data_IF_382318345296
#
_entry.id   IF_382318345296
#
_cell.length_a   1.000
_cell.length_b   1.000
_cell.length_c   1.000
_cell.angle_alpha   90.00
_cell.angle_beta   90.00
_cell.angle_gamma   90.00
#
_symmetry.space_group_name_H-M   'P 1'
#
loop_
_entity.id
_entity.type
_entity.pdbx_description
1 polymer ?
#
# COMPACT_ATOMS: atom_id res chain seq x y z
N UNK A 1 13.84 -7.31 16.74
CA UNK A 1 14.25 -8.41 15.75
C UNK A 1 13.86 -7.34 14.44
N UNK A 2 14.83 -7.68 13.44
CA UNK A 2 15.21 -6.93 12.17
C UNK A 2 13.76 -7.47 11.00
N UNK A 3 12.65 -6.78 10.61
CA UNK A 3 12.24 -7.31 9.76
C UNK A 3 12.78 -7.10 8.57
N UNK A 4 12.17 -7.93 7.86
CA UNK A 4 12.97 -7.31 6.02
C UNK A 4 11.53 -7.11 4.94
N UNK A 5 11.50 -6.72 4.73
CA UNK A 5 10.30 -6.09 2.89
C UNK A 5 10.71 -7.70 2.35
N UNK A 6 9.17 -8.38 2.04
CA UNK A 6 9.27 -9.22 1.03
C UNK A 6 8.41 -9.17 -0.06
N UNK A 7 7.43 -8.30 -0.10
CA UNK A 7 6.76 -7.60 -1.61
C UNK A 7 6.76 -6.11 -1.37
N UNK A 8 6.44 -5.54 -2.42
CA UNK A 8 6.01 -3.95 -2.90
C UNK A 8 4.77 -4.44 -4.15
N UNK A 9 3.38 -3.88 -3.28
CA UNK A 9 2.77 -3.86 -4.16
C UNK A 9 2.63 -2.44 -4.64
N UNK A 10 1.93 -2.04 -5.90
CA UNK A 10 2.09 -0.74 -6.79
C UNK A 10 1.13 -0.60 -7.28
N UNK A 11 0.20 0.65 -7.21
CA UNK A 11 -1.06 1.00 -7.53
C UNK A 11 -1.25 2.53 -8.09
N UNK A 12 -1.97 2.84 -8.92
CA UNK A 12 -2.43 4.31 -9.16
C UNK A 12 -4.11 4.37 -8.91
N UNK A 13 -4.64 5.74 -8.77
CA UNK A 13 -5.48 6.21 -8.03
C UNK A 13 -5.76 7.03 -8.71
N UNK A 14 -7.31 7.14 -9.01
CA UNK A 14 -7.51 9.12 -9.62
C UNK A 14 -8.94 9.41 -9.05
N UNK A 15 -9.00 10.81 -8.81
CA UNK A 15 -10.53 11.31 -8.51
C UNK A 15 -10.33 12.13 -9.74
N UNK A 16 -11.57 12.23 -10.60
CA UNK A 16 -11.74 12.72 -11.96
C UNK A 16 -12.79 14.18 -11.19
N UNK A 17 -13.44 14.17 -10.17
CA UNK A 17 -14.12 15.24 -9.67
C UNK A 17 -14.22 15.63 -8.63
N UNK A 18 -14.05 16.62 -8.13
CA UNK A 18 -13.99 16.98 -6.07
C UNK A 18 -12.19 17.26 -5.87
N UNK A 19 -11.40 17.19 -6.16
CA UNK A 19 -9.96 17.22 -5.79
C UNK A 19 -9.31 16.84 -4.42
N UNK A 20 -10.56 15.31 -4.23
CA UNK A 20 -10.57 14.53 -2.77
C UNK A 20 -9.28 13.63 -3.22
N UNK A 21 -8.03 14.44 -2.52
CA UNK A 21 -6.85 13.78 -2.54
C UNK A 21 -7.01 11.99 -1.88
N UNK A 22 -7.86 12.13 -0.49
CA UNK A 22 -8.01 11.11 0.15
C UNK A 22 -8.82 9.70 -0.77
N UNK A 23 -9.30 10.07 -1.22
CA UNK A 23 -10.26 9.11 -2.57
C UNK A 23 -9.67 8.41 -3.37
N UNK A 24 -8.53 9.51 -4.03
CA UNK A 24 -7.86 9.47 -4.80
C UNK A 24 -6.16 7.80 -4.66
N UNK A 25 -5.77 8.63 -3.18
CA UNK A 25 -5.07 7.64 -2.62
C UNK A 25 -5.83 6.06 -1.93
N UNK A 26 -6.78 6.40 -1.89
CA UNK A 26 -7.95 5.12 -1.27
C UNK A 26 -7.77 4.12 -2.63
N UNK A 27 -8.37 4.79 -3.67
CA UNK A 27 -8.01 3.78 -5.38
C UNK A 27 -6.89 3.15 -5.25
N UNK A 28 -5.84 4.08 -5.26
CA UNK A 28 -4.32 3.99 -5.83
C UNK A 28 -4.06 2.59 -5.00
N UNK A 29 -4.65 2.08 -3.24
CA UNK A 29 -3.89 1.31 -2.22
C UNK A 29 -4.87 0.56 -2.55
N UNK A 30 -6.55 0.52 -3.55
CA UNK A 30 -6.93 -0.88 -3.67
C UNK A 30 -6.56 -1.12 -4.79
N UNK A 31 -6.06 -0.72 -6.05
CA UNK A 31 -5.30 -1.03 -7.02
C UNK A 31 -4.17 -1.96 -6.86
N UNK A 32 -3.63 -1.21 -5.92
CA UNK A 32 -2.01 -2.01 -5.12
C UNK A 32 -2.45 -3.05 -4.81
N UNK A 33 -3.23 -3.53 -3.96
CA UNK A 33 -4.00 -4.76 -3.16
C UNK A 33 -4.81 -5.67 -4.12
N UNK A 34 -5.54 -5.78 -5.47
CA UNK A 34 -6.76 -6.48 -5.77
C UNK A 34 -6.04 -7.25 -6.57
N UNK A 35 -4.32 -7.59 -7.20
CA UNK A 35 -4.40 -7.82 -8.26
C UNK A 35 -3.32 -9.45 -7.98
N UNK A 36 -3.24 -9.32 -6.61
CA UNK A 36 -2.39 -10.12 -6.03
C UNK A 36 -3.32 -10.99 -5.01
N UNK A 37 -3.29 -12.44 -4.61
CA UNK A 37 -3.54 -12.90 -3.11
C UNK A 37 -1.83 -13.44 -2.74
N UNK A 38 -1.70 -13.44 -1.34
CA UNK A 38 -0.58 -13.35 -0.18
C UNK A 38 -1.07 -14.73 0.50
N UNK A 39 -1.22 -16.02 0.37
CA UNK A 39 -1.39 -17.31 1.13
C UNK A 39 -0.26 -17.15 2.44
N UNK A 40 0.75 -16.14 2.42
CA UNK A 40 1.83 -16.34 3.23
C UNK A 40 1.59 -16.84 4.95
N UNK A 41 0.31 -16.78 5.54
CA UNK A 41 0.25 -16.73 6.62
C UNK A 41 0.27 -18.22 7.37
N UNK A 42 -0.85 -18.92 6.04
CA UNK A 42 -0.65 -20.46 6.41
C UNK A 42 0.26 -21.20 5.76
N UNK A 43 1.61 -20.47 5.05
CA UNK A 43 2.32 -21.45 4.42
C UNK A 43 4.02 -21.25 5.63
N UNK A 44 3.95 -19.90 5.91
CA UNK A 44 5.05 -19.83 6.72
C UNK A 44 4.77 -19.92 8.57
N UNK A 45 3.17 -20.67 8.90
CA UNK A 45 2.93 -20.68 9.85
C UNK A 45 3.20 -19.67 11.28
N UNK A 46 2.82 -18.10 10.81
CA UNK A 46 2.94 -16.98 11.18
C UNK A 46 1.77 -16.00 11.48
N UNK A 47 1.25 -15.66 12.72
CA UNK A 47 0.15 -15.15 13.02
C UNK A 47 -0.34 -13.53 12.34
N UNK A 48 -1.31 -13.42 11.93
CA UNK A 48 -1.74 -12.15 11.11
C UNK A 48 -0.42 -10.83 11.75
N UNK A 49 -0.92 -10.49 12.79
CA UNK A 49 0.11 -9.54 13.14
C UNK A 49 1.75 -9.29 13.35
N UNK A 50 2.10 -10.60 13.04
CA UNK A 50 3.13 -10.37 12.91
C UNK A 50 3.58 -9.51 11.46
N UNK A 51 2.35 -9.77 10.85
CA UNK A 51 3.47 -8.36 9.23
C UNK A 51 3.10 -7.12 9.69
N UNK A 52 4.05 -6.37 9.37
CA UNK A 52 4.09 -4.96 9.70
C UNK A 52 3.42 -4.66 8.17
N UNK A 53 2.44 -3.71 7.41
CA UNK A 53 2.38 -3.02 6.52
C UNK A 53 2.72 -1.51 6.47
N UNK A 54 3.63 -1.02 5.63
CA UNK A 54 3.85 0.54 5.35
C UNK A 54 3.28 0.45 3.60
N UNK A 55 2.28 1.81 3.95
CA UNK A 55 1.97 2.16 2.79
C UNK A 55 2.29 3.53 2.75
N UNK A 56 2.83 3.80 1.58
CA UNK A 56 3.64 5.15 1.21
C UNK A 56 2.44 5.50 0.10
N UNK A 57 1.55 6.44 0.08
CA UNK A 57 0.65 7.48 -0.85
C UNK A 57 1.35 8.60 -1.24
N UNK A 58 1.68 8.85 -2.81
CA UNK A 58 1.64 10.26 -3.80
C UNK A 58 1.16 10.99 -4.15
N UNK A 59 0.33 12.33 -3.68
CA UNK A 59 -0.01 13.23 -4.13
C UNK A 59 0.37 14.78 -4.03
N UNK A 60 0.12 15.76 -5.19
CA UNK A 60 0.30 16.67 -5.25
C UNK A 60 0.33 17.78 -3.97
N UNK A 61 -0.58 17.24 -2.99
CA UNK A 61 -0.84 18.10 -1.74
C UNK A 61 -1.34 16.93 -0.59
N UNK A 62 -0.33 16.52 0.05
CA UNK A 62 -0.10 15.36 0.88
C UNK A 62 -0.61 15.56 2.34
N UNK A 63 -0.61 17.53 2.66
CA UNK A 63 -1.43 17.42 3.77
C UNK A 63 -3.01 17.39 3.91
N UNK A 64 -3.34 17.50 2.51
CA UNK A 64 -5.09 17.25 2.39
C UNK A 64 -5.66 15.72 2.80
N UNK A 65 -4.33 14.37 2.90
CA UNK A 65 -4.99 13.76 3.03
C UNK A 65 -5.27 13.17 4.11
N UNK A 66 -6.37 12.58 4.44
CA UNK A 66 -6.76 11.75 5.38
C UNK A 66 -6.40 10.33 5.83
N UNK A 67 -4.97 10.79 5.99
CA UNK A 67 -4.55 9.37 6.87
C UNK A 67 -5.14 7.74 7.70
N UNK A 68 -5.82 8.60 8.52
CA UNK A 68 -6.28 7.71 9.42
C UNK A 68 -7.94 7.04 8.59
N UNK A 69 -8.27 7.63 7.95
CA UNK A 69 -9.32 7.07 6.84
C UNK A 69 -9.04 5.53 5.87
N UNK A 70 -7.70 6.11 5.68
CA UNK A 70 -6.93 5.12 5.21
C UNK A 70 -6.51 4.07 5.45
N UNK A 71 -5.89 4.13 6.75
CA UNK A 71 -5.46 2.85 7.09
C UNK A 71 -6.43 2.37 7.94
N UNK A 72 -7.44 2.84 8.11
CA UNK A 72 -8.88 2.12 8.33
C UNK A 72 -9.54 0.64 7.36
N UNK A 73 -8.89 1.33 6.65
CA UNK A 73 -9.66 0.41 5.28
C UNK A 73 -8.38 -0.72 4.69
N UNK A 74 -7.32 -0.68 5.24
CA UNK A 74 -5.84 -1.41 5.06
C UNK A 74 -6.55 -3.19 5.50
N UNK A 75 -6.57 -3.91 4.86
CA UNK A 75 -6.85 -5.56 5.41
C UNK A 75 -5.44 -5.98 6.07
N UNK A 76 -5.69 -6.00 7.20
CA UNK A 76 -5.02 -7.06 8.56
C UNK A 76 -3.43 -6.62 8.39
N UNK A 77 -2.78 -7.28 9.54
CA UNK A 77 -1.48 -6.43 9.99
C UNK A 77 -1.37 -5.25 11.05
N UNK A 78 -0.46 -4.37 11.81
CA UNK A 78 -0.41 -3.76 12.01
C UNK A 78 0.09 -2.80 11.04
N UNK A 79 -0.27 -2.03 9.99
CA UNK A 79 -0.73 -0.58 9.05
C UNK A 79 -0.42 0.54 9.39
N UNK A 80 0.39 1.07 8.57
CA UNK A 80 0.87 2.36 8.97
C UNK A 80 0.19 3.37 7.31
N UNK A 81 0.07 4.64 7.77
CA UNK A 81 -0.03 5.03 5.94
C UNK A 81 0.69 6.28 6.28
N UNK A 82 1.58 6.35 5.68
CA UNK A 82 2.80 7.93 5.42
C UNK A 82 1.77 8.80 3.89
N UNK A 83 1.78 9.88 3.57
CA UNK A 83 1.67 10.80 2.70
C UNK A 83 3.34 11.45 2.34
N UNK A 84 3.61 11.57 0.59
CA UNK A 84 4.43 12.32 0.41
C UNK A 84 3.94 13.03 -1.13
N UNK A 85 4.78 14.24 -1.30
CA UNK A 85 4.59 15.18 -2.51
C UNK A 85 4.72 13.93 -3.64
N UNK A 86 4.08 14.16 -4.73
CA UNK A 86 4.08 13.28 -5.49
C UNK A 86 2.64 13.12 -7.19
N UNK A 87 2.70 12.01 -6.88
CA UNK A 87 1.30 11.96 -8.11
C UNK A 87 0.88 13.23 -9.28
N UNK A 88 0.32 13.28 -10.03
CA UNK A 88 -0.71 14.44 -10.37
C UNK A 88 -1.68 15.22 -9.82
N UNK A 89 -1.49 16.63 -10.63
CA UNK A 89 -2.61 17.38 -10.70
C UNK A 89 -3.36 17.65 -12.61
N UNK A 90 -4.04 17.16 -13.04
CA UNK A 90 -4.36 17.42 -14.04
C UNK A 90 -5.49 18.56 -14.41
N UNK A 91 -5.05 19.62 -14.99
CA UNK A 91 -6.31 20.89 -15.05
C UNK A 91 -7.26 20.09 -16.47
N UNK A 92 -8.04 20.24 -16.13
CA UNK A 92 -9.62 19.53 -16.85
C UNK A 92 -10.87 20.82 -17.08
N UNK A 93 -10.54 21.62 -18.29
CA UNK A 93 -11.72 22.85 -17.91
C UNK A 93 -11.45 23.74 -16.62
N UNK A 94 -12.83 23.32 -15.92
CA UNK A 94 -12.74 24.14 -14.78
C UNK A 94 -12.19 23.53 -13.83
N UNK A 95 -12.29 21.64 -14.08
CA UNK A 95 -12.01 21.15 -13.04
C UNK A 95 -10.35 20.63 -12.94
N UNK A 96 -10.08 20.02 -11.90
CA UNK A 96 -8.82 19.45 -12.36
C UNK A 96 -8.92 17.64 -11.51
N UNK A 97 -8.35 16.93 -12.19
CA UNK A 97 -8.17 15.46 -11.96
C UNK A 97 -6.62 15.34 -11.08
N UNK A 98 -7.42 14.60 -9.77
CA UNK A 98 -5.83 13.81 -8.80
C UNK A 98 -5.60 12.76 -9.57
N UNK A 99 -4.28 12.52 -9.54
CA UNK A 99 -3.86 11.00 -9.48
C UNK A 99 -3.18 11.14 -8.07
N UNK A 100 -3.15 9.69 -7.71
CA UNK A 100 -2.34 9.18 -6.69
C UNK A 100 -1.59 7.95 -6.96
N UNK A 101 -0.58 8.15 -6.98
CA UNK A 101 0.24 6.71 -6.55
C UNK A 101 0.28 6.42 -5.32
N UNK A 102 0.36 4.95 -4.92
CA UNK A 102 0.44 4.10 -4.13
C UNK A 102 1.92 2.60 -4.08
N UNK A 103 1.99 2.77 -2.73
CA UNK A 103 3.08 1.54 -2.82
C UNK A 103 3.12 0.93 -1.22
N UNK A 104 2.42 0.14 -1.73
CA UNK A 104 1.99 -0.96 -0.04
C UNK A 104 3.38 -1.73 -0.27
N UNK A 105 3.85 -1.96 0.81
CA UNK A 105 4.72 -2.65 1.15
C UNK A 105 5.00 -3.47 2.77
N UNK A 106 5.11 -4.79 2.39
CA UNK A 106 4.81 -5.95 3.76
C UNK A 106 6.07 -6.18 4.46
N UNK A 107 6.29 -6.55 5.64
CA UNK A 107 7.06 -6.73 6.42
C UNK A 107 6.89 -8.14 7.37
N UNK A 108 7.91 -8.98 6.82
CA UNK A 108 7.88 -10.26 8.03
C UNK A 108 9.09 -10.51 9.10
N UNK A 109 9.20 -10.94 10.17
CA UNK A 109 10.65 -11.11 10.82
C UNK A 109 11.16 -12.10 9.62
N UNK A 110 12.45 -11.92 9.83
CA UNK A 110 13.44 -12.42 8.98
C UNK A 110 13.34 -14.26 8.80
N UNK A 111 13.14 -14.42 7.79
CA UNK A 111 13.26 -15.82 7.50
C UNK A 111 14.28 -16.43 7.21
N UNK A 112 14.82 -17.66 7.98
CA UNK A 112 15.76 -18.08 7.89
C UNK A 112 16.11 -19.85 7.80
N UNK A 113 16.63 -20.54 7.09
CA UNK A 113 17.07 -21.91 7.52
C UNK A 113 16.59 -23.02 6.45
N UNK A 114 16.06 -21.39 5.37
CA UNK A 114 15.72 -22.28 3.89
C UNK A 114 17.05 -23.44 3.69
N UNK A 115 16.68 -24.63 3.08
CA UNK A 115 17.91 -25.14 2.35
C UNK A 115 17.06 -25.69 1.22
N UNK A 116 18.00 -26.26 0.26
CA UNK A 116 17.54 -26.96 -1.26
C UNK A 116 17.24 -28.24 -0.79
N UNK A 117 16.12 -29.05 -1.23
CA UNK A 117 15.48 -30.25 -1.26
C UNK A 117 16.14 -30.40 -1.70
N UNK A 118 16.56 -31.69 -1.48
CA UNK A 118 17.65 -33.16 -1.97
C UNK A 118 17.17 -33.13 -3.27
N UNK A 119 17.57 -33.52 -4.76
CA UNK A 119 16.71 -33.96 -5.83
C UNK A 119 15.93 -35.48 -5.34
N UNK A 120 14.74 -35.53 -5.88
CA UNK A 120 13.63 -37.11 -5.61
C UNK A 120 14.86 -37.41 -6.75
#
# INVERSE_FOLDING_TARGET
MSEQRIIIEMGMGNDLHGMDYTKACARAIEDALRHSSLPLFGVLDLPHDAMRVQVTVAVQDPDQVDIDALAAKLPRGRAQVRTVFGGLNVPSGDEVIVVAQASVEAFLPKQDGWRLRDPS
#
